data_IF_865477447427
#
_entry.id   IF_865477447427
#
_cell.length_a   1.000
_cell.length_b   1.000
_cell.length_c   1.000
_cell.angle_alpha   90.00
_cell.angle_beta   90.00
_cell.angle_gamma   90.00
#
_symmetry.space_group_name_H-M   'P 1'
#
loop_
_entity.id
_entity.type
_entity.pdbx_description
1 polymer ?
#
# COMPACT_ATOMS: atom_id res chain seq x y z
N UNK A 1 -25.30 30.43 29.90
CA UNK A 1 -23.83 30.13 29.71
C UNK A 1 -24.00 28.67 28.57
N UNK A 2 -24.86 28.80 27.62
CA UNK A 2 -25.21 27.68 26.82
C UNK A 2 -25.68 27.59 25.32
N UNK A 3 -25.45 29.09 25.01
CA UNK A 3 -25.58 28.99 23.27
C UNK A 3 -24.00 28.76 22.46
N UNK A 4 -23.13 29.81 23.26
CA UNK A 4 -21.84 30.18 22.58
C UNK A 4 -20.78 28.79 22.88
N UNK A 5 -21.24 28.09 23.76
CA UNK A 5 -20.17 26.97 23.99
C UNK A 5 -20.55 25.79 23.23
N UNK A 6 -22.03 25.72 23.02
CA UNK A 6 -22.66 24.69 21.78
C UNK A 6 -22.12 24.89 20.07
N UNK A 7 -21.95 26.51 19.90
CA UNK A 7 -21.53 26.48 18.95
C UNK A 7 -19.73 26.53 18.56
N UNK A 8 -19.56 26.68 19.66
CA UNK A 8 -17.77 26.19 19.53
C UNK A 8 -17.31 25.48 19.66
N UNK A 9 -18.36 24.32 20.37
CA UNK A 9 -18.09 23.14 20.46
C UNK A 9 -18.23 22.20 18.65
N UNK A 10 -19.15 22.85 17.89
CA UNK A 10 -19.67 22.30 16.90
C UNK A 10 -18.54 22.90 15.80
N UNK A 11 -17.83 23.69 15.46
CA UNK A 11 -17.18 24.53 15.25
C UNK A 11 -15.82 24.05 15.31
N UNK A 12 -15.86 23.42 16.39
CA UNK A 12 -13.98 22.57 16.66
C UNK A 12 -14.30 20.97 16.25
N UNK A 13 -15.52 20.55 16.26
CA UNK A 13 -15.84 19.02 15.94
C UNK A 13 -15.62 19.30 14.24
N UNK A 14 -16.34 20.03 13.57
CA UNK A 14 -16.04 20.18 12.18
C UNK A 14 -14.65 20.57 11.35
N UNK A 15 -13.69 21.32 12.59
CA UNK A 15 -12.42 21.41 11.64
C UNK A 15 -11.46 20.69 12.30
N UNK A 16 -11.89 19.62 13.07
CA UNK A 16 -11.08 18.08 13.09
C UNK A 16 -11.02 17.20 12.26
N UNK A 17 -12.99 16.99 11.83
CA UNK A 17 -13.32 16.49 10.63
C UNK A 17 -12.78 16.41 10.09
N UNK A 18 -12.42 17.95 9.10
CA UNK A 18 -12.10 18.34 8.00
C UNK A 18 -10.32 18.00 8.18
N UNK A 19 -9.66 18.63 9.35
CA UNK A 19 -8.56 17.89 9.33
C UNK A 19 -7.90 16.63 9.26
N UNK A 20 -8.70 15.61 10.11
CA UNK A 20 -8.62 13.95 9.74
C UNK A 20 -8.79 13.32 8.48
N UNK A 21 -9.58 14.31 7.31
CA UNK A 21 -10.42 14.07 6.46
C UNK A 21 -9.21 14.19 4.99
N UNK A 22 -9.00 15.82 5.69
CA UNK A 22 -7.51 16.07 4.71
C UNK A 22 -7.04 15.29 4.02
N UNK A 23 -5.94 14.11 4.33
CA UNK A 23 -4.98 13.03 4.08
C UNK A 23 -5.39 12.56 3.48
N UNK A 24 -6.86 11.43 3.53
CA UNK A 24 -7.61 11.29 2.56
C UNK A 24 -8.07 11.51 1.18
N UNK A 25 -7.92 11.99 0.99
CA UNK A 25 -8.17 12.97 -0.50
C UNK A 25 -7.41 13.57 -1.15
N UNK A 26 -5.84 13.53 -0.91
CA UNK A 26 -4.59 14.71 -1.23
C UNK A 26 -3.62 13.29 -2.24
N UNK A 27 -4.11 12.16 -2.34
CA UNK A 27 -3.26 11.15 -2.84
C UNK A 27 -3.64 10.76 -4.91
N UNK A 28 -4.62 11.62 -5.53
CA UNK A 28 -4.92 11.06 -6.66
C UNK A 28 -4.18 11.79 -7.73
N UNK A 29 -3.08 12.36 -7.61
CA UNK A 29 -1.86 11.91 -8.61
C UNK A 29 -0.70 10.92 -8.97
N UNK A 30 -1.64 9.80 -9.12
CA UNK A 30 -0.92 9.23 -10.18
C UNK A 30 -1.20 8.66 -11.40
N UNK A 31 0.19 9.34 -12.13
CA UNK A 31 -0.59 9.36 -13.33
C UNK A 31 -0.83 8.00 -14.09
N UNK A 32 -1.91 8.05 -14.69
CA UNK A 32 -2.28 6.96 -15.82
C UNK A 32 -1.87 5.77 -16.56
N UNK A 33 -0.07 6.14 -15.73
CA UNK A 33 0.33 4.36 -16.31
C UNK A 33 0.13 2.98 -16.17
N UNK A 34 -0.84 2.33 -16.95
CA UNK A 34 -1.65 1.55 -16.45
C UNK A 34 -0.79 -0.26 -16.52
N UNK A 35 0.29 0.38 -15.66
CA UNK A 35 1.51 -1.02 -15.12
C UNK A 35 1.00 -1.35 -14.15
N UNK A 36 0.84 -2.70 -14.26
CA UNK A 36 1.00 -3.89 -12.95
C UNK A 36 1.45 -2.84 -12.11
N UNK A 37 0.72 -2.53 -10.90
CA UNK A 37 0.91 -1.62 -9.62
C UNK A 37 2.41 -1.56 -9.56
N UNK A 38 3.13 -0.52 -9.25
CA UNK A 38 4.91 -0.36 -8.56
C UNK A 38 5.23 -0.95 -8.02
N UNK A 39 6.24 -1.60 -8.44
CA UNK A 39 7.20 -2.20 -6.98
C UNK A 39 6.83 -1.76 -5.22
N UNK A 40 6.62 -0.56 -5.41
CA UNK A 40 6.10 -0.12 -4.47
C UNK A 40 4.87 -0.33 -4.23
N UNK A 41 4.19 -0.21 -4.85
CA UNK A 41 2.54 -0.78 -4.58
C UNK A 41 2.63 -1.58 -4.14
N UNK A 42 2.65 -2.68 -4.77
CA UNK A 42 3.16 -3.96 -4.42
C UNK A 42 3.17 -4.24 -2.63
N UNK A 43 4.86 -3.64 -2.34
CA UNK A 43 5.17 -3.65 -1.27
C UNK A 43 4.45 -3.55 -0.48
N UNK A 44 3.70 -2.23 -0.17
CA UNK A 44 2.75 -1.64 0.36
C UNK A 44 1.60 -2.19 0.58
N UNK A 45 1.06 -3.40 -0.59
CA UNK A 45 -0.29 -3.73 -0.40
C UNK A 45 0.39 -4.99 0.50
N UNK A 46 1.65 -5.86 0.22
CA UNK A 46 1.82 -7.01 1.50
C UNK A 46 2.24 -6.34 2.52
N UNK A 47 2.89 -5.16 2.61
CA UNK A 47 2.78 -4.90 4.21
C UNK A 47 1.08 -4.90 5.24
N UNK A 48 0.49 -4.18 4.31
CA UNK A 48 -0.45 -4.07 4.11
C UNK A 48 -1.37 -5.65 4.72
N UNK A 49 -1.52 -6.50 3.85
CA UNK A 49 -1.94 -8.02 4.53
C UNK A 49 -0.63 -8.46 5.17
N UNK A 50 0.33 -8.33 5.48
CA UNK A 50 1.01 -8.99 6.57
C UNK A 50 0.18 -8.50 8.08
N UNK A 51 -0.31 -7.13 7.89
CA UNK A 51 -0.21 -6.50 9.22
C UNK A 51 -2.60 -6.56 9.61
N UNK A 52 -2.83 -7.40 8.17
CA UNK A 52 -4.08 -7.58 8.72
C UNK A 52 -4.17 -9.61 9.05
N UNK A 53 -2.77 -10.29 8.47
CA UNK A 53 -3.34 -11.55 9.26
C UNK A 53 -2.68 -11.28 10.92
N UNK A 54 -2.10 -10.76 11.17
CA UNK A 54 -1.47 -10.59 12.23
C UNK A 54 -2.67 -9.81 13.34
N UNK A 55 -3.62 -8.92 12.92
CA UNK A 55 -4.48 -8.47 13.63
C UNK A 55 -5.61 -9.27 13.30
N UNK A 56 -6.46 -10.51 12.26
CA UNK A 56 -7.21 -11.19 12.41
C UNK A 56 -6.16 -12.43 13.41
N UNK A 57 -5.18 -12.51 13.64
CA UNK A 57 -4.61 -14.06 14.20
C UNK A 57 -4.76 -13.57 15.88
N UNK A 58 -4.40 -11.93 16.43
CA UNK A 58 -4.74 -11.14 17.32
C UNK A 58 -6.59 -11.28 17.88
N UNK A 59 -7.34 -11.27 17.16
CA UNK A 59 -8.58 -11.58 17.56
C UNK A 59 -8.86 -12.63 17.67
N UNK A 60 -8.32 -13.58 16.74
CA UNK A 60 -8.96 -15.57 17.18
C UNK A 60 -7.98 -15.44 18.60
N UNK A 61 -6.98 -15.13 19.26
CA UNK A 61 -5.97 -15.18 20.46
C UNK A 61 -6.68 -14.77 21.61
N UNK A 62 -7.86 -13.26 21.09
CA UNK A 62 -8.58 -12.77 22.41
C UNK A 62 -10.33 -13.57 21.89
N UNK A 63 -10.17 -14.35 21.56
CA UNK A 63 -11.77 -14.96 21.26
C UNK A 63 -12.88 -14.20 20.43
N UNK A 64 -12.69 -12.97 20.23
CA UNK A 64 -13.33 -12.26 19.41
C UNK A 64 -14.16 -12.51 18.13
N UNK A 65 -13.36 -13.83 17.46
CA UNK A 65 -13.79 -14.65 16.25
C UNK A 65 -13.17 -16.47 16.74
N UNK A 66 -14.52 -16.96 15.94
CA UNK A 66 -14.00 -18.32 15.99
C UNK A 66 -13.09 -19.10 15.02
N UNK A 67 -13.04 -20.24 15.36
CA UNK A 67 -12.17 -21.19 14.73
C UNK A 67 -12.50 -20.86 13.27
N UNK A 68 -13.50 -21.54 13.07
CA UNK A 68 -14.15 -21.70 11.46
C UNK A 68 -13.93 -20.11 10.69
N UNK A 69 -13.92 -19.15 11.41
CA UNK A 69 -14.24 -17.86 10.71
C UNK A 69 -12.73 -17.62 10.39
N UNK A 70 -11.67 -17.72 11.78
CA UNK A 70 -9.91 -17.73 11.32
C UNK A 70 -9.89 -18.20 10.65
N UNK A 71 -10.00 -19.35 10.14
CA UNK A 71 -9.33 -20.68 9.39
C UNK A 71 -9.63 -20.00 7.97
N UNK A 72 -10.95 -19.63 7.89
CA UNK A 72 -11.46 -18.78 6.07
C UNK A 72 -10.72 -17.50 5.76
N UNK A 73 -10.88 -17.07 6.78
CA UNK A 73 -9.78 -15.53 6.41
C UNK A 73 -8.94 -15.52 6.44
N UNK A 74 -8.15 -16.52 7.27
CA UNK A 74 -6.20 -16.49 6.88
C UNK A 74 -6.33 -17.28 6.25
N UNK A 75 -6.89 -17.80 5.45
CA UNK A 75 -6.86 -18.84 3.74
C UNK A 75 -6.17 -17.80 2.90
N UNK A 76 -7.94 -16.93 3.11
CA UNK A 76 -8.20 -16.22 2.08
C UNK A 76 -6.76 -14.80 2.21
N UNK A 77 -6.41 -14.52 3.09
CA UNK A 77 -4.81 -13.24 3.74
C UNK A 77 -3.86 -13.62 2.80
N UNK A 78 -3.71 -15.02 3.55
CA UNK A 78 -2.30 -15.98 2.69
C UNK A 78 -2.63 -16.05 1.33
N UNK A 79 -3.84 -16.69 0.85
CA UNK A 79 -3.61 -16.91 -0.69
C UNK A 79 -3.43 -15.06 -1.43
N UNK A 80 -3.88 -14.12 -0.83
CA UNK A 80 -3.86 -12.84 -1.50
C UNK A 80 -2.40 -12.16 -1.59
N UNK A 81 -1.50 -13.09 -0.13
CA UNK A 81 -0.35 -12.33 -0.26
C UNK A 81 0.58 -13.08 -1.07
N UNK A 82 0.23 -14.25 -1.10
CA UNK A 82 1.02 -15.12 -2.14
C UNK A 82 1.03 -14.37 -3.47
N UNK A 83 -0.02 -14.18 -3.89
CA UNK A 83 -0.69 -13.52 -5.81
C UNK A 83 0.00 -12.01 -5.30
N UNK A 84 0.39 -11.66 -4.49
CA UNK A 84 1.00 -10.59 -4.35
C UNK A 84 2.51 -10.31 -4.43
N UNK A 85 3.30 -11.54 -4.01
CA UNK A 85 4.37 -12.04 -3.86
C UNK A 85 4.97 -11.71 -5.36
N UNK A 86 4.15 -13.03 -5.91
CA UNK A 86 4.57 -13.80 -7.43
C UNK A 86 4.44 -12.19 -8.44
N UNK A 87 3.19 -11.40 -8.29
CA UNK A 87 3.40 -9.95 -9.18
C UNK A 87 4.89 -9.42 -9.05
N UNK A 88 4.86 -9.14 -7.55
CA UNK A 88 6.65 -8.25 -6.71
C UNK A 88 7.72 -9.25 -7.98
N UNK A 89 7.68 -10.48 -7.87
CA UNK A 89 8.66 -10.77 -7.74
C UNK A 89 8.71 -10.48 -9.74
N UNK A 90 8.00 -11.37 -10.49
CA UNK A 90 7.64 -10.50 -12.04
C UNK A 90 7.76 -8.87 -12.38
N UNK A 91 7.72 -7.98 -11.13
CA UNK A 91 8.10 -6.83 -11.44
C UNK A 91 9.25 -6.61 -11.19
N UNK A 92 9.99 -6.92 -10.25
CA UNK A 92 11.25 -6.88 -9.73
C UNK A 92 12.33 -7.82 -11.16
N UNK A 93 11.69 -8.53 -11.55
CA UNK A 93 12.54 -9.42 -13.06
C UNK A 93 12.45 -8.21 -13.74
N UNK A 94 11.46 -7.41 -14.47
CA UNK A 94 11.48 -6.91 -15.52
C UNK A 94 12.50 -5.53 -15.34
N UNK A 95 12.14 -5.08 -13.69
CA UNK A 95 13.12 -3.89 -13.61
C UNK A 95 14.64 -4.20 -13.78
N UNK A 96 14.57 -5.33 -13.27
CA UNK A 96 16.61 -5.66 -13.64
C UNK A 96 16.60 -5.81 -15.06
N UNK A 97 15.57 -6.20 -15.79
CA UNK A 97 16.15 -6.54 -17.32
C UNK A 97 16.44 -5.54 -18.18
N UNK A 98 15.71 -4.08 -17.55
CA UNK A 98 15.77 -2.59 -17.98
C UNK A 98 16.61 -1.96 -17.74
N UNK A 99 16.86 -2.20 -16.44
CA UNK A 99 18.34 -1.55 -15.69
C UNK A 99 19.64 -2.25 -16.49
N UNK A 100 19.67 -3.55 -16.79
CA UNK A 100 21.08 -4.05 -17.22
C UNK A 100 20.73 -3.62 -19.06
N UNK A 101 19.89 -3.29 -19.54
CA UNK A 101 19.57 -2.57 -21.05
C UNK A 101 19.95 -1.21 -21.14
N UNK A 102 19.70 -0.41 -19.58
CA UNK A 102 20.02 0.73 -19.84
C UNK A 102 21.65 0.99 -19.58
N UNK A 103 22.31 -0.02 -18.49
CA UNK A 103 23.54 0.38 -18.26
C UNK A 103 24.41 -0.27 -19.60
N UNK A 104 23.97 -1.02 -20.04
CA UNK A 104 24.37 -1.55 -21.64
C UNK A 104 24.58 0.19 -22.38
N UNK A 105 23.20 0.82 -23.09
CA UNK A 105 23.58 1.95 -24.05
C UNK A 105 24.28 2.86 -22.91
N UNK A 106 24.42 2.98 -21.62
CA UNK A 106 25.01 4.46 -20.88
C UNK A 106 26.92 3.72 -21.63
N UNK A 107 26.77 2.00 -21.20
CA UNK A 107 28.11 2.15 -21.73
C UNK A 107 28.74 2.40 -23.14
N UNK A 108 27.96 1.70 -23.89
CA UNK A 108 28.23 2.42 -25.54
C UNK A 108 28.19 3.80 -25.66
N UNK A 109 27.41 4.53 -25.06
CA UNK A 109 27.62 5.79 -25.11
C UNK A 109 28.84 6.33 -24.69
N UNK A 110 29.34 6.37 -23.40
CA UNK A 110 30.88 6.55 -22.66
C UNK A 110 31.55 5.81 -24.14
N UNK A 111 31.54 4.89 -24.55
CA UNK A 111 32.80 5.07 -25.41
C UNK A 111 32.84 5.75 -26.61
N UNK A 112 31.65 5.85 -27.08
CA UNK A 112 31.64 7.04 -28.36
C UNK A 112 31.45 7.93 -28.10
N UNK A 113 31.78 8.62 -27.11
CA UNK A 113 32.14 9.88 -26.19
C UNK A 113 33.81 10.29 -26.05
N UNK A 114 34.42 8.82 -25.92
CA UNK A 114 35.43 9.29 -25.40
C UNK A 114 36.83 8.84 -27.08
N UNK A 115 36.26 8.54 -28.46
CA UNK A 115 36.78 9.20 -29.50
C UNK A 115 36.39 10.85 -30.09
#
# INVERSE_FOLDING_TARGET
MSENTILAGLVLLVAAGIVISWPFWMNSRKSKIKDKGSVAELEDSLHRLVTSVRDLDFDFDTGKIGEADYIEQRKLLIGRGVSVLKRLDEALFVQKELDDEIEDMIAAYRQKKAI
#
